data_IF_220533110847
#
_entry.id   IF_220533110847
#
_cell.length_a   1.000
_cell.length_b   1.000
_cell.length_c   1.000
_cell.angle_alpha   90.00
_cell.angle_beta   90.00
_cell.angle_gamma   90.00
#
_symmetry.space_group_name_H-M   'P 1'
#
loop_
_entity.id
_entity.type
_entity.pdbx_description
1 polymer ?
#
# COMPACT_ATOMS: atom_id res chain seq x y z
N UNK A 1 -15.48 -14.46 72.36
CA UNK A 1 -15.37 -13.25 71.71
C UNK A 1 -14.00 -13.96 70.50
N UNK A 2 -13.88 -13.57 69.57
CA UNK A 2 -13.05 -14.19 68.66
C UNK A 2 -13.10 -12.99 67.21
N UNK A 3 -12.50 -12.42 67.27
CA UNK A 3 -12.07 -10.84 66.66
C UNK A 3 -11.46 -11.20 65.32
N UNK A 4 -12.23 -11.21 64.35
CA UNK A 4 -11.78 -11.48 63.02
C UNK A 4 -11.01 -10.17 61.90
N UNK A 5 -10.00 -9.72 62.71
CA UNK A 5 -8.98 -8.95 62.08
C UNK A 5 -8.23 -9.36 60.89
N UNK A 6 -8.68 -9.03 59.52
CA UNK A 6 -7.74 -8.96 58.80
C UNK A 6 -8.41 -7.80 57.54
N UNK A 7 -8.00 -6.78 57.93
CA UNK A 7 -7.94 -5.94 56.68
C UNK A 7 -6.50 -5.95 55.87
N UNK A 8 -6.41 -5.87 55.12
CA UNK A 8 -5.42 -5.56 53.86
C UNK A 8 -5.16 -6.04 52.67
N UNK A 9 -6.26 -5.84 52.31
CA UNK A 9 -5.82 -6.25 50.94
C UNK A 9 -5.94 -4.76 50.22
N UNK A 10 -4.73 -4.52 50.07
CA UNK A 10 -4.42 -3.37 49.45
C UNK A 10 -4.72 -3.19 47.71
N UNK A 11 -6.04 -2.55 47.80
CA UNK A 11 -6.35 -1.88 46.93
C UNK A 11 -5.52 -1.20 46.18
N UNK A 12 -4.40 -1.87 45.54
CA UNK A 12 -3.46 -0.93 44.36
C UNK A 12 -4.99 -0.99 43.49
N UNK A 13 -5.66 -0.05 43.28
CA UNK A 13 -6.23 0.44 42.09
C UNK A 13 -5.26 1.42 41.35
N UNK A 14 -4.11 0.88 40.74
CA UNK A 14 -3.66 1.17 39.43
C UNK A 14 -5.27 1.33 38.81
N UNK A 15 -5.72 2.14 38.30
CA UNK A 15 -6.06 3.03 37.46
C UNK A 15 -6.07 1.98 36.05
N UNK A 16 -6.95 1.53 36.27
CA UNK A 16 -7.06 0.44 35.04
C UNK A 16 -8.12 1.34 33.99
N UNK A 17 -7.25 2.33 33.31
CA UNK A 17 -7.47 3.10 32.14
C UNK A 17 -8.08 2.42 31.27
N UNK A 18 -9.38 2.46 31.83
CA UNK A 18 -10.81 2.44 31.23
C UNK A 18 -10.74 3.03 29.95
N UNK A 19 -9.77 3.07 28.53
CA UNK A 19 -10.29 4.15 27.28
C UNK A 19 -11.71 3.88 27.46
N UNK A 20 -12.15 4.85 27.37
CA UNK A 20 -13.93 5.68 27.42
C UNK A 20 -13.91 5.43 25.65
N UNK A 21 -13.99 4.40 24.93
CA UNK A 21 -13.77 3.76 23.40
C UNK A 21 -15.46 4.09 23.37
N UNK A 22 -15.59 5.07 22.32
CA UNK A 22 -17.38 5.17 22.59
C UNK A 22 -17.14 4.44 21.04
N UNK A 23 -18.41 3.32 20.79
CA UNK A 23 -18.91 2.63 19.78
C UNK A 23 -18.48 3.37 18.46
N UNK A 24 -18.87 5.02 18.52
CA UNK A 24 -18.21 6.16 17.15
C UNK A 24 -16.74 5.98 17.06
N UNK A 25 -16.31 5.81 17.98
CA UNK A 25 -14.53 6.20 17.49
C UNK A 25 -13.99 4.42 17.08
N UNK A 26 -14.53 3.08 17.24
CA UNK A 26 -14.06 2.16 17.08
C UNK A 26 -14.93 2.18 15.72
N UNK A 27 -15.78 2.44 15.51
CA UNK A 27 -16.32 2.49 13.86
C UNK A 27 -15.54 3.66 13.10
N UNK A 28 -14.97 4.71 13.30
CA UNK A 28 -13.68 5.76 12.97
C UNK A 28 -12.05 4.99 12.74
N UNK A 29 -12.30 4.45 13.72
CA UNK A 29 -11.10 3.59 13.57
C UNK A 29 -11.02 2.92 12.84
N UNK A 30 -12.17 1.75 12.17
CA UNK A 30 -12.09 1.05 11.31
C UNK A 30 -11.78 1.69 10.06
N UNK A 31 -12.69 2.59 9.87
CA UNK A 31 -13.01 3.51 8.69
C UNK A 31 -11.41 3.61 8.51
N UNK A 32 -10.88 4.27 9.62
CA UNK A 32 -9.29 4.80 9.28
C UNK A 32 -8.50 3.43 8.55
N UNK A 33 -8.21 2.31 9.02
CA UNK A 33 -7.79 1.30 8.86
C UNK A 33 -8.05 0.11 7.74
N UNK A 34 -9.23 0.41 7.00
CA UNK A 34 -9.57 -0.02 5.63
C UNK A 34 -8.46 0.32 4.56
N UNK A 35 -8.07 1.44 4.78
CA UNK A 35 -7.19 1.55 3.51
C UNK A 35 -6.11 0.99 3.36
N UNK A 36 -5.57 0.89 4.81
CA UNK A 36 -4.45 -0.27 4.86
C UNK A 36 -4.49 -1.26 4.24
N UNK A 37 -5.50 -1.76 5.27
CA UNK A 37 -5.81 -3.59 4.99
C UNK A 37 -6.22 -3.55 3.21
N UNK A 38 -6.42 -2.63 2.21
CA UNK A 38 -6.94 -2.85 1.05
C UNK A 38 -5.09 -2.73 0.16
N UNK A 39 -4.42 -1.70 0.95
CA UNK A 39 -3.46 -1.52 0.57
C UNK A 39 -2.50 -2.84 0.54
N UNK A 40 -2.67 -3.57 1.96
CA UNK A 40 -2.02 -4.53 2.16
C UNK A 40 -2.57 -5.84 1.37
N UNK A 41 -4.36 -6.06 0.97
CA UNK A 41 -4.25 -7.26 0.89
C UNK A 41 -4.06 -7.09 -1.05
N UNK A 42 -3.55 -5.91 -1.63
CA UNK A 42 -3.17 -5.45 -2.96
C UNK A 42 -1.95 -6.10 -3.06
N UNK A 43 -0.80 -6.16 -2.14
CA UNK A 43 0.23 -6.35 -2.36
C UNK A 43 0.60 -7.39 -2.03
N UNK A 44 -0.16 -8.45 -1.00
CA UNK A 44 -0.30 -9.72 -0.83
C UNK A 44 -1.03 -10.73 -1.34
N UNK A 45 -1.94 -11.00 -2.42
CA UNK A 45 -2.50 -11.30 -3.47
C UNK A 45 -1.84 -11.34 -4.49
N UNK A 46 -1.06 -10.47 -4.81
CA UNK A 46 -0.87 -10.65 -6.48
C UNK A 46 0.72 -11.77 -6.09
N UNK A 47 1.50 -12.84 -6.38
CA UNK A 47 1.98 -13.81 -6.67
C UNK A 47 3.03 -12.85 -6.89
N UNK A 48 3.07 -11.68 -7.71
CA UNK A 48 4.88 -11.42 -7.76
C UNK A 48 3.89 -9.72 -8.15
N UNK A 49 4.30 -8.87 -6.43
CA UNK A 49 3.72 -7.35 -6.88
C UNK A 49 4.75 -6.73 -7.57
N UNK A 50 4.37 -5.95 -8.38
CA UNK A 50 5.23 -4.64 -9.07
C UNK A 50 5.69 -3.55 -8.48
N UNK A 51 6.52 -3.18 -8.92
CA UNK A 51 7.80 -1.83 -7.80
C UNK A 51 7.06 -1.16 -8.44
N UNK A 52 6.34 -0.92 -9.14
CA UNK A 52 5.76 0.43 -9.95
C UNK A 52 4.12 0.64 -8.98
N UNK A 53 4.10 -0.28 -8.46
CA UNK A 53 2.78 -0.18 -7.21
C UNK A 53 3.02 0.95 -5.75
N UNK A 54 4.38 0.44 -5.20
CA UNK A 54 5.35 1.01 -4.27
C UNK A 54 4.65 2.74 -3.90
N UNK A 55 5.26 3.72 -5.06
CA UNK A 55 4.78 4.84 -5.32
C UNK A 55 3.14 5.54 -4.86
N UNK A 56 2.68 5.03 -5.81
CA UNK A 56 1.15 5.49 -5.83
C UNK A 56 0.29 4.44 -4.43
N UNK A 57 0.82 3.63 -3.87
CA UNK A 57 0.31 3.21 -2.74
C UNK A 57 0.46 3.98 -1.53
N UNK A 58 1.94 4.32 -1.55
CA UNK A 58 2.43 5.41 -0.19
C UNK A 58 2.59 6.86 -0.36
N UNK A 59 1.68 6.93 -2.04
CA UNK A 59 1.31 8.14 -1.48
C UNK A 59 -0.09 8.42 -1.10
N UNK A 60 -1.08 7.55 -1.71
CA UNK A 60 -2.43 7.13 -1.06
C UNK A 60 -2.98 6.93 0.61
N UNK A 61 -1.40 6.29 1.44
CA UNK A 61 -1.43 6.21 2.59
C UNK A 61 -1.20 7.54 3.31
N UNK A 62 -0.27 8.20 3.10
CA UNK A 62 0.14 9.68 3.19
C UNK A 62 -1.05 10.59 2.90
N UNK A 63 -2.02 10.57 1.84
CA UNK A 63 -3.19 11.41 1.88
C UNK A 63 -4.26 11.03 2.62
N UNK A 64 -4.46 9.64 3.06
CA UNK A 64 -5.32 9.23 3.91
C UNK A 64 -5.03 9.62 5.28
N UNK A 65 -3.68 9.71 5.70
CA UNK A 65 -3.00 9.69 7.22
C UNK A 65 -2.89 11.10 7.33
N UNK A 66 -3.43 11.91 6.40
CA UNK A 66 -2.75 13.16 6.50
C UNK A 66 -3.82 13.79 7.60
N UNK A 67 -3.02 15.08 8.89
CA UNK A 67 -4.14 16.16 9.56
C UNK A 67 -5.42 16.45 9.22
N UNK A 68 -6.41 15.63 9.75
CA UNK A 68 -7.90 16.70 9.44
C UNK A 68 -8.11 17.30 10.56
N UNK A 69 -8.28 18.79 10.43
CA UNK A 69 -9.07 19.36 11.72
C UNK A 69 -10.37 19.08 12.00
N UNK A 70 -11.26 17.96 12.05
CA UNK A 70 -12.57 17.20 11.98
C UNK A 70 -12.33 15.84 12.36
N UNK A 71 -11.01 15.26 12.88
CA UNK A 71 -10.51 14.33 13.44
C UNK A 71 -10.85 14.15 15.32
N UNK A 72 -11.25 12.66 15.35
CA UNK A 72 -11.40 12.60 16.90
C UNK A 72 -10.15 12.95 17.45
N UNK A 73 -9.90 13.40 19.03
CA UNK A 73 -8.85 13.30 19.35
C UNK A 73 -7.74 12.02 19.09
N UNK A 74 -8.37 10.51 19.13
CA UNK A 74 -8.04 8.81 19.39
C UNK A 74 -7.56 8.75 17.45
N UNK A 75 -8.52 9.30 16.24
CA UNK A 75 -8.46 9.41 14.86
C UNK A 75 -6.59 10.13 14.66
N UNK A 76 -7.09 11.08 15.26
CA UNK A 76 -5.45 12.65 14.84
C UNK A 76 -3.87 11.32 15.43
N UNK A 77 -4.34 11.30 16.63
CA UNK A 77 -3.37 10.35 17.37
C UNK A 77 -2.78 9.07 16.55
N UNK A 78 -3.59 8.08 16.22
CA UNK A 78 -3.35 7.02 15.72
C UNK A 78 -3.23 7.67 14.02
N UNK A 79 -3.25 8.54 13.24
CA UNK A 79 -3.02 8.72 12.15
C UNK A 79 -1.41 9.25 12.20
N UNK A 80 -0.92 9.86 13.49
CA UNK A 80 0.12 10.34 13.84
C UNK A 80 1.37 9.35 13.55
N UNK A 81 0.59 8.27 14.48
CA UNK A 81 1.76 6.94 15.01
C UNK A 81 1.75 6.23 13.62
N UNK A 82 0.87 6.24 12.67
CA UNK A 82 0.73 5.55 11.43
C UNK A 82 2.11 6.40 10.83
N UNK A 83 1.50 7.50 10.33
CA UNK A 83 2.70 8.32 9.53
C UNK A 83 3.94 8.05 10.43
N UNK A 84 4.42 8.78 11.71
CA UNK A 84 5.10 8.88 12.17
C UNK A 84 6.47 9.16 11.14
N UNK A 85 7.74 8.80 11.51
CA UNK A 85 9.05 8.81 10.71
C UNK A 85 8.58 7.70 9.01
N UNK A 86 7.56 6.78 9.28
CA UNK A 86 7.17 5.74 8.49
C UNK A 86 7.11 6.64 7.14
N UNK A 87 8.07 6.09 5.61
CA UNK A 87 8.59 6.65 4.85
C UNK A 87 8.69 7.76 4.24
N UNK A 88 9.66 8.04 5.39
CA UNK A 88 10.32 9.81 5.10
C UNK A 88 11.63 9.50 4.46
N UNK A 89 12.54 8.20 4.30
CA UNK A 89 13.53 7.71 3.83
C UNK A 89 13.25 7.88 2.42
N UNK A 90 14.34 8.73 1.68
CA UNK A 90 13.95 8.85 0.24
C UNK A 90 15.02 7.86 -0.75
N UNK A 91 15.78 6.71 -0.07
CA UNK A 91 16.98 5.44 -0.63
C UNK A 91 15.84 5.39 -1.73
N UNK A 92 16.41 4.99 -2.76
CA UNK A 92 15.84 4.17 -3.20
C UNK A 92 14.04 5.01 -4.17
N UNK A 93 14.08 6.03 -4.12
CA UNK A 93 12.61 6.83 -3.96
C UNK A 93 12.37 7.07 -6.03
N UNK A 94 14.16 7.81 -6.01
CA UNK A 94 14.24 7.61 -7.76
C UNK A 94 14.04 6.30 -8.30
N UNK A 95 14.51 5.51 -8.26
CA UNK A 95 14.12 3.88 -8.70
C UNK A 95 12.84 3.61 -8.88
N UNK A 96 11.92 4.13 -7.50
CA UNK A 96 10.79 3.59 -7.31
C UNK A 96 9.87 4.57 -8.23
N UNK A 97 10.22 6.10 -8.49
CA UNK A 97 9.86 6.71 -8.89
C UNK A 97 9.95 6.38 -10.31
N UNK A 98 10.98 6.27 -11.33
CA UNK A 98 11.12 5.58 -12.77
C UNK A 98 10.26 4.53 -12.72
N UNK A 99 10.49 3.20 -11.96
CA UNK A 99 9.82 2.36 -12.37
C UNK A 99 7.90 2.29 -11.92
N UNK A 100 7.59 3.64 -11.29
CA UNK A 100 6.21 3.63 -11.24
C UNK A 100 5.78 4.69 -12.94
N UNK A 101 7.08 5.27 -13.06
CA UNK A 101 6.49 6.48 -14.33
C UNK A 101 6.71 5.49 -15.82
N UNK A 102 7.57 4.07 -15.73
CA UNK A 102 7.65 3.01 -16.67
C UNK A 102 6.21 2.49 -16.99
N UNK A 103 5.27 2.84 -16.17
CA UNK A 103 4.17 1.49 -15.80
C UNK A 103 2.82 2.63 -16.88
N UNK A 104 2.48 1.95 -17.65
CA UNK A 104 1.29 3.03 -18.32
C UNK A 104 0.22 3.00 -17.34
N UNK A 105 0.27 2.21 -16.07
CA UNK A 105 -1.20 2.73 -15.35
C UNK A 105 -0.73 3.77 -14.56
N UNK A 106 -0.20 3.87 -14.43
CA UNK A 106 0.84 5.33 -13.25
C UNK A 106 1.55 6.53 -13.79
N UNK A 107 1.66 6.27 -15.52
CA UNK A 107 2.53 7.36 -16.06
C UNK A 107 2.40 8.31 -15.86
N UNK A 108 1.07 8.82 -15.63
CA UNK A 108 0.74 10.53 -15.16
C UNK A 108 1.54 11.42 -14.37
N UNK A 109 1.80 9.78 -13.18
CA UNK A 109 2.32 10.46 -12.01
C UNK A 109 1.56 11.56 -10.91
N UNK A 110 0.09 11.47 -10.67
CA UNK A 110 -0.28 12.69 -10.40
C UNK A 110 -0.14 13.18 -9.05
N UNK A 111 0.67 12.63 -8.05
CA UNK A 111 1.43 12.95 -7.05
C UNK A 111 2.33 13.44 -6.95
N UNK A 112 3.15 13.87 -7.69
CA UNK A 112 4.29 14.93 -8.22
C UNK A 112 3.63 15.84 -8.49
N UNK A 113 4.20 17.29 -8.11
CA UNK A 113 4.40 18.92 -9.21
C UNK A 113 5.03 18.79 -10.73
N UNK A 114 4.77 19.42 -11.33
CA UNK A 114 5.23 19.40 -12.54
C UNK A 114 6.62 19.13 -12.88
N UNK A 115 7.65 20.02 -12.00
CA UNK A 115 9.10 19.73 -11.97
C UNK A 115 9.46 18.91 -11.89
N UNK A 116 9.07 18.19 -10.86
CA UNK A 116 9.40 16.73 -10.35
C UNK A 116 8.70 15.24 -11.39
N UNK A 117 7.96 15.99 -12.30
CA UNK A 117 7.74 14.85 -13.01
C UNK A 117 8.34 15.02 -14.21
N UNK A 118 8.82 16.23 -14.51
CA UNK A 118 10.00 16.00 -15.89
C UNK A 118 11.61 15.75 -15.60
N UNK A 119 11.86 16.21 -13.99
CA UNK A 119 12.93 15.25 -13.47
C UNK A 119 12.61 14.29 -13.96
N UNK A 120 11.69 13.37 -13.36
CA UNK A 120 11.41 12.16 -13.17
C UNK A 120 11.75 11.61 -14.80
N UNK A 121 11.08 12.25 -15.95
CA UNK A 121 10.99 11.69 -17.21
C UNK A 121 12.84 12.15 -17.84
N UNK A 122 13.10 12.86 -17.43
CA UNK A 122 14.53 13.58 -18.08
C UNK A 122 15.81 12.55 -17.80
N UNK A 123 15.33 12.08 -16.41
CA UNK A 123 16.39 10.78 -15.53
C UNK A 123 16.04 9.62 -17.00
N UNK A 124 14.59 9.05 -16.79
CA UNK A 124 14.50 7.93 -17.95
C UNK A 124 14.93 7.90 -18.79
N UNK A 125 14.52 9.42 -19.63
CA UNK A 125 15.28 9.52 -20.99
C UNK A 125 17.26 9.29 -21.21
N UNK A 126 17.83 10.16 -19.86
CA UNK A 126 19.17 9.86 -20.35
C UNK A 126 19.46 8.21 -19.80
N UNK A 127 18.39 7.21 -18.95
CA UNK A 127 19.50 6.34 -18.84
C UNK A 127 19.19 5.38 -20.12
N UNK A 128 17.92 5.86 -21.06
CA UNK A 128 18.00 5.27 -22.17
C UNK A 128 18.57 5.57 -23.43
N UNK A 129 19.03 6.32 -23.52
CA UNK A 129 20.13 7.29 -24.27
C UNK A 129 21.17 6.34 -23.93
N UNK A 130 21.55 6.47 -22.78
CA UNK A 130 22.60 5.73 -22.41
C UNK A 130 22.82 4.45 -22.47
N UNK A 131 21.47 3.59 -22.90
CA UNK A 131 21.66 2.03 -22.72
C UNK A 131 21.84 2.00 -24.38
N UNK A 132 21.32 2.75 -25.14
CA UNK A 132 21.31 2.70 -26.60
C UNK A 132 22.93 2.82 -27.24
N UNK A 133 23.38 3.69 -26.91
CA UNK A 133 24.61 3.88 -26.69
C UNK A 133 26.21 3.01 -26.32
N UNK A 134 25.38 1.89 -25.53
CA UNK A 134 26.30 1.14 -25.25
C UNK A 134 26.17 -0.34 -25.58
N UNK A 135 24.77 -0.89 -26.68
CA UNK A 135 25.22 -1.80 -27.29
C UNK A 135 24.67 -2.06 -28.41
N UNK A 136 25.45 -2.44 -29.61
CA UNK A 136 24.21 -3.26 -30.38
C UNK A 136 23.84 -4.26 -30.14
N UNK A 137 22.74 -4.27 -30.46
CA UNK A 137 22.16 -5.57 -30.01
C UNK A 137 21.89 -6.45 -30.74
N UNK A 138 22.78 -7.82 -30.42
CA UNK A 138 22.73 -8.92 -30.94
C UNK A 138 21.03 -9.40 -31.24
N UNK A 139 21.10 -9.70 -32.32
CA UNK A 139 19.59 -10.10 -33.07
C UNK A 139 19.44 -11.40 -32.39
N UNK A 140 18.87 -11.71 -31.50
CA UNK A 140 18.51 -13.20 -30.98
C UNK A 140 17.51 -13.97 -32.35
N UNK A 141 18.46 -14.07 -32.88
CA UNK A 141 18.38 -15.66 -33.58
C UNK A 141 18.16 -16.66 -32.81
N UNK A 142 16.84 -17.32 -32.40
CA UNK A 142 16.06 -18.65 -31.41
C UNK A 142 16.21 -18.00 -30.12
N UNK A 143 14.52 -17.64 -30.20
CA UNK A 143 13.61 -18.09 -29.17
C UNK A 143 11.68 -18.04 -29.95
N UNK A 144 12.69 -19.11 -31.08
CA UNK A 144 11.45 -20.10 -31.50
C UNK A 144 11.17 -21.31 -30.32
N UNK A 145 10.03 -20.33 -29.74
CA UNK A 145 9.37 -21.98 -28.53
C UNK A 145 9.16 -22.74 -29.22
N UNK A 146 9.34 -24.48 -28.79
CA UNK A 146 8.00 -25.36 -29.32
C UNK A 146 7.05 -25.11 -28.52
N UNK A 147 5.66 -25.03 -29.57
CA UNK A 147 4.55 -25.52 -28.80
C UNK A 147 4.56 -27.02 -28.65
N UNK A 148 4.56 -27.40 -27.30
CA UNK A 148 4.10 -28.54 -26.92
C UNK A 148 2.80 -28.65 -27.12
N UNK A 149 2.23 -29.01 -27.75
CA UNK A 149 0.60 -29.77 -27.93
C UNK A 149 1.00 -31.09 -27.45
N UNK A 150 0.30 -31.45 -26.29
CA UNK A 150 -1.14 -32.37 -26.23
C UNK A 150 -1.36 -32.52 -24.74
N UNK A 151 -3.04 -33.32 -25.05
CA UNK A 151 -3.57 -33.89 -24.61
C UNK A 151 -4.30 -32.97 -23.26
N UNK A 152 -5.73 -33.16 -23.14
CA UNK A 152 -6.82 -33.46 -22.68
C UNK A 152 -6.87 -33.49 -20.81
N UNK A 153 -8.19 -32.86 -20.48
CA UNK A 153 -8.79 -32.55 -19.37
C UNK A 153 -10.18 -32.45 -19.89
N UNK A 154 -10.91 -33.58 -19.29
CA UNK A 154 -12.57 -33.57 -18.68
C UNK A 154 -13.16 -32.31 -18.48
N UNK A 155 -14.36 -32.04 -18.83
CA UNK A 155 -15.32 -30.87 -18.68
C UNK A 155 -15.84 -31.68 -16.91
N UNK A 156 -15.79 -30.77 -16.29
CA UNK A 156 -16.81 -30.51 -14.68
C UNK A 156 -17.27 -29.31 -14.90
N UNK A 157 -18.53 -28.98 -15.05
CA UNK A 157 -19.17 -27.85 -14.63
C UNK A 157 -19.79 -27.16 -13.72
N UNK A 158 -19.37 -26.31 -12.82
CA UNK A 158 -20.07 -25.51 -11.93
C UNK A 158 -19.65 -24.14 -11.62
N UNK A 159 -20.76 -23.28 -11.98
CA UNK A 159 -20.25 -21.40 -12.00
C UNK A 159 -19.63 -21.28 -11.37
N UNK A 160 -19.11 -20.03 -11.60
CA UNK A 160 -19.32 -19.02 -10.33
C UNK A 160 -19.99 -18.04 -10.69
N UNK A 161 -20.78 -17.62 -9.29
CA UNK A 161 -21.54 -16.21 -8.94
C UNK A 161 -20.64 -14.98 -9.16
N UNK A 162 -21.47 -14.13 -9.41
CA UNK A 162 -21.27 -12.89 -10.13
C UNK A 162 -20.69 -12.27 -8.89
N UNK A 163 -19.37 -11.64 -9.15
CA UNK A 163 -18.75 -10.39 -7.87
C UNK A 163 -18.22 -9.49 -8.80
N UNK A 164 -19.14 -8.57 -9.18
CA UNK A 164 -19.09 -7.06 -10.22
C UNK A 164 -17.78 -6.37 -10.16
N UNK A 165 -17.24 -6.40 -11.25
CA UNK A 165 -15.99 -5.79 -12.15
C UNK A 165 -16.59 -4.53 -11.62
N UNK A 166 -16.24 -3.72 -10.42
CA UNK A 166 -16.37 -2.53 -10.02
C UNK A 166 -15.19 -1.40 -9.64
N UNK A 167 -14.64 -1.37 -11.03
CA UNK A 167 -14.27 0.45 -11.38
C UNK A 167 -13.28 0.70 -10.06
N UNK A 168 -12.01 0.52 -10.60
CA UNK A 168 -10.75 1.40 -10.25
C UNK A 168 -10.70 2.46 -11.45
N UNK A 169 -11.92 3.44 -11.33
CA UNK A 169 -11.45 4.50 -11.84
C UNK A 169 -11.14 6.09 -10.82
N UNK A 170 -9.74 6.38 -10.88
CA UNK A 170 -9.42 7.42 -10.35
C UNK A 170 -9.55 8.67 -11.42
N UNK A 171 -10.37 9.22 -10.74
CA UNK A 171 -10.70 10.36 -11.38
C UNK A 171 -9.75 11.83 -11.29
#
# INVERSE_FOLDING_TARGET
MATLMSTDVRKNSKEIDTMDLSDTDAEDMMKLLKPLKTATTVLCDEKMPTVSLIVPLKDMIKKIMSPDPNDSHIISTMKSAILGNRYTDKSGLDFLLMATAMDPRFHTLPHLDDDSRDMVFARLTSKVDGLVHTQPLPCRANACFPRQGTSSRPKDHSSPENVDMLTFRLK
#
